data_IF_474516000145
#
_entry.id   IF_474516000145
#
_cell.length_a   1.000
_cell.length_b   1.000
_cell.length_c   1.000
_cell.angle_alpha   90.00
_cell.angle_beta   90.00
_cell.angle_gamma   90.00
#
_symmetry.space_group_name_H-M   'P 1'
#
loop_
_entity.id
_entity.type
_entity.pdbx_description
1 polymer ?
#
# COMPACT_ATOMS: atom_id res chain seq x y z
N UNK A 1 -8.51 -12.20 -4.36
CA UNK A 1 -9.09 -11.08 -3.52
C UNK A 1 -8.79 -11.55 -1.92
N UNK A 2 -9.16 -10.98 -1.03
CA UNK A 2 -9.46 -11.69 0.08
C UNK A 2 -10.40 -11.77 0.27
N UNK A 3 -11.06 -12.66 1.30
CA UNK A 3 -12.55 -12.71 1.52
C UNK A 3 -13.06 -11.53 2.06
N UNK A 4 -13.87 -10.91 1.99
CA UNK A 4 -14.80 -10.02 2.75
C UNK A 4 -14.85 -10.11 4.37
N UNK A 5 -14.72 -11.30 5.12
CA UNK A 5 -14.60 -11.27 6.56
C UNK A 5 -13.36 -10.28 6.77
N UNK A 6 -12.37 -11.04 5.73
CA UNK A 6 -10.44 -10.56 6.10
C UNK A 6 -10.39 -8.72 6.07
N UNK A 7 -11.33 -8.66 5.08
CA UNK A 7 -11.46 -7.30 4.16
C UNK A 7 -12.29 -6.06 5.92
N UNK A 8 -13.00 -6.77 5.81
CA UNK A 8 -14.07 -5.95 7.19
C UNK A 8 -13.19 -6.48 8.72
N UNK A 9 -12.33 -7.19 8.97
CA UNK A 9 -11.70 -7.04 10.01
C UNK A 9 -10.98 -6.08 9.86
N UNK A 10 -9.74 -6.00 8.94
CA UNK A 10 -9.12 -5.06 8.64
C UNK A 10 -9.73 -3.54 8.96
N UNK A 11 -10.98 -3.16 8.04
CA UNK A 11 -11.40 -2.17 8.43
C UNK A 11 -11.66 -1.52 9.85
N UNK A 12 -11.73 -2.18 10.75
CA UNK A 12 -11.85 -1.68 11.78
C UNK A 12 -10.41 -1.10 12.41
N UNK A 13 -9.20 -1.24 11.56
CA UNK A 13 -7.96 -0.46 11.78
C UNK A 13 -7.47 -0.76 13.54
N UNK A 14 -7.72 -1.72 14.20
CA UNK A 14 -6.82 -2.30 15.33
C UNK A 14 -5.15 -2.04 15.37
N UNK A 15 -5.05 -2.70 16.32
CA UNK A 15 -3.25 -2.49 16.44
C UNK A 15 -3.18 -3.20 16.08
N UNK A 16 -1.42 -3.44 15.34
CA UNK A 16 -0.92 -4.45 15.12
C UNK A 16 -0.11 -4.85 15.92
N UNK A 17 0.64 -6.15 15.91
CA UNK A 17 1.09 -7.27 16.54
C UNK A 17 2.04 -6.26 17.54
N UNK A 18 2.17 -6.94 18.89
CA UNK A 18 3.44 -6.50 19.62
C UNK A 18 4.67 -6.27 18.73
N UNK A 19 4.90 -4.98 19.52
CA UNK A 19 6.77 -4.40 18.63
C UNK A 19 6.40 -4.49 16.88
N UNK A 20 5.26 -4.30 16.26
CA UNK A 20 5.40 -4.20 15.13
C UNK A 20 4.25 -3.27 14.25
N UNK A 21 4.45 -2.25 13.08
CA UNK A 21 3.28 -1.47 12.90
C UNK A 21 2.95 -2.23 11.44
N UNK A 22 1.48 -1.34 11.38
CA UNK A 22 0.79 -1.91 10.42
C UNK A 22 0.74 -0.73 8.87
N UNK A 23 0.78 -1.61 8.07
CA UNK A 23 1.04 -0.76 6.80
C UNK A 23 -0.24 -1.12 5.84
N UNK A 24 -1.14 -0.13 5.48
CA UNK A 24 -1.76 0.04 5.24
C UNK A 24 -1.51 0.44 3.58
N UNK A 25 -1.39 0.04 2.39
CA UNK A 25 -1.29 0.25 1.16
C UNK A 25 -2.21 0.24 0.12
N UNK A 26 -2.69 1.24 -0.60
CA UNK A 26 -3.68 1.19 -1.41
C UNK A 26 -3.95 2.22 -3.00
N UNK A 27 -4.78 1.63 -3.12
CA UNK A 27 -5.04 2.93 -4.57
C UNK A 27 -6.09 3.29 -4.74
N UNK A 28 -6.78 4.25 -4.71
CA UNK A 28 -8.17 4.68 -4.85
C UNK A 28 -8.86 5.44 -5.89
N UNK A 29 -7.77 5.70 -6.66
CA UNK A 29 -7.98 6.08 -8.20
C UNK A 29 -8.17 5.24 -9.20
N UNK A 30 -9.00 5.53 -10.14
CA UNK A 30 -9.35 4.62 -11.38
C UNK A 30 -8.44 5.00 -12.60
N UNK A 31 -7.73 6.32 -12.24
CA UNK A 31 -7.35 7.02 -13.23
C UNK A 31 -5.75 5.78 -13.62
N UNK A 32 -5.62 5.87 -15.02
CA UNK A 32 -4.81 4.29 -15.57
C UNK A 32 -5.08 3.13 -15.26
N UNK A 33 -6.46 2.87 -15.07
CA UNK A 33 -6.76 1.72 -14.50
C UNK A 33 -6.46 0.36 -14.91
N UNK A 34 -5.90 0.28 -16.34
CA UNK A 34 -5.24 -0.82 -17.04
C UNK A 34 -3.79 -0.92 -16.80
N UNK A 35 -3.24 0.11 -15.49
CA UNK A 35 -2.03 -0.04 -15.02
C UNK A 35 -1.92 -0.80 -14.00
N UNK A 36 -1.19 -1.63 -13.84
CA UNK A 36 -0.86 -2.62 -12.47
C UNK A 36 0.59 -2.59 -12.33
N UNK A 37 0.80 -2.22 -10.76
CA UNK A 37 1.89 -1.27 -10.31
C UNK A 37 2.54 -1.98 -9.42
N UNK A 38 3.60 -2.60 -9.46
CA UNK A 38 4.13 -3.54 -8.02
C UNK A 38 4.75 -2.92 -6.58
N UNK A 39 4.36 -2.77 -5.77
CA UNK A 39 4.81 -2.74 -4.49
C UNK A 39 6.05 -3.31 -3.65
N UNK A 40 6.76 -2.86 -3.49
CA UNK A 40 7.23 -3.74 -2.44
C UNK A 40 7.69 -2.70 -1.08
N UNK A 41 8.36 -3.96 -0.30
CA UNK A 41 8.60 -3.52 1.62
C UNK A 41 9.64 -3.83 1.56
N UNK A 42 11.07 -3.24 1.90
CA UNK A 42 12.15 -3.52 2.27
C UNK A 42 12.39 -5.19 1.57
N UNK A 43 11.90 -4.78 0.13
CA UNK A 43 12.67 -5.70 -0.79
C UNK A 43 11.55 -6.86 -1.19
N UNK A 44 10.69 -7.25 -0.23
CA UNK A 44 9.63 -8.13 -0.24
C UNK A 44 8.25 -7.93 -0.50
N UNK A 45 8.00 -8.56 -2.13
CA UNK A 45 6.54 -8.36 -2.91
C UNK A 45 5.50 -8.06 -2.31
N UNK A 46 4.78 -6.99 -2.07
CA UNK A 46 3.40 -6.85 -1.24
C UNK A 46 2.02 -7.21 -2.47
N UNK A 47 2.68 -6.70 -3.55
CA UNK A 47 2.15 -7.00 -4.77
C UNK A 47 1.75 -6.20 -6.16
N UNK A 48 0.88 -6.49 -6.97
CA UNK A 48 0.71 -5.46 -8.07
C UNK A 48 -0.54 -5.09 -7.72
N UNK A 49 -0.84 -3.86 -7.90
CA UNK A 49 -1.93 -2.48 -7.12
C UNK A 49 -3.20 -2.99 -8.40
N UNK A 50 -3.98 -2.63 -8.25
CA UNK A 50 -5.32 -2.84 -9.23
C UNK A 50 -6.41 -1.23 -8.39
N UNK A 51 -6.95 -0.64 -9.61
CA UNK A 51 -8.00 0.41 -8.98
C UNK A 51 -9.06 -0.17 -7.55
N UNK A 52 -8.72 0.78 -6.37
CA UNK A 52 -10.22 0.25 -5.49
C UNK A 52 -9.58 -0.87 -4.50
N UNK A 53 -8.12 -1.12 -4.85
CA UNK A 53 -8.06 -2.33 -4.14
C UNK A 53 -7.19 -2.13 -2.40
N UNK A 54 -6.84 -2.15 -1.63
CA UNK A 54 -5.78 -2.05 -0.29
C UNK A 54 -5.15 -3.37 -0.13
N UNK A 55 -3.79 -3.26 0.36
CA UNK A 55 -2.83 -4.10 0.93
C UNK A 55 -2.92 -3.73 2.53
N UNK A 56 -2.73 -5.05 3.05
CA UNK A 56 -2.09 -4.57 4.35
C UNK A 56 -0.83 -5.51 4.83
N UNK A 57 0.29 -5.11 5.44
CA UNK A 57 1.47 -6.06 5.66
C UNK A 57 1.43 -5.63 7.21
N UNK A 58 2.29 -6.00 8.14
CA UNK A 58 3.04 -5.59 9.65
C UNK A 58 4.56 -6.09 9.49
N UNK A 59 5.13 -5.00 10.15
CA UNK A 59 6.65 -4.80 9.63
C UNK A 59 7.10 -4.23 10.73
N UNK A 60 8.53 -4.36 11.75
CA UNK A 60 8.96 -3.91 12.69
C UNK A 60 9.13 -2.61 12.55
N UNK A 61 8.55 -1.90 14.06
CA UNK A 61 8.67 -0.52 14.67
C UNK A 61 9.78 -0.46 14.69
N UNK A 62 9.55 0.87 15.49
CA UNK A 62 10.98 1.87 15.56
C UNK A 62 12.28 1.77 14.44
N UNK A 63 11.97 1.55 13.48
CA UNK A 63 12.54 1.63 12.08
C UNK A 63 12.35 2.62 10.78
N UNK A 64 12.86 2.56 10.17
CA UNK A 64 12.41 3.28 8.23
C UNK A 64 12.71 2.39 7.62
N UNK A 65 11.49 1.65 6.75
CA UNK A 65 11.05 1.01 5.47
C UNK A 65 11.43 1.62 4.38
N UNK A 66 11.88 0.86 3.41
CA UNK A 66 12.08 1.76 2.09
C UNK A 66 10.60 1.05 1.57
N UNK A 67 9.93 1.60 1.08
CA UNK A 67 8.75 1.37 -0.12
C UNK A 67 8.88 1.31 -1.35
N UNK A 68 9.48 0.66 -2.48
CA UNK A 68 9.30 1.38 -3.50
C UNK A 68 8.34 0.69 -4.67
N UNK A 69 7.96 1.27 -5.57
CA UNK A 69 6.68 1.58 -6.39
C UNK A 69 7.24 1.28 -8.18
N UNK A 70 6.86 0.81 -9.15
CA UNK A 70 7.28 0.72 -10.08
C UNK A 70 6.89 2.30 -11.13
N UNK A 71 7.88 2.08 -11.71
CA UNK A 71 7.74 3.73 -12.48
C UNK A 71 8.42 3.39 -13.31
N UNK A 72 8.60 4.83 -14.34
CA UNK A 72 8.41 4.00 -16.04
C UNK A 72 9.94 3.95 -16.37
N UNK A 73 10.99 5.12 -15.79
CA UNK A 73 12.53 4.96 -16.00
C UNK A 73 12.98 3.84 -14.64
N UNK A 74 12.64 4.23 -13.09
CA UNK A 74 13.11 3.62 -12.21
C UNK A 74 11.82 3.73 -11.10
N UNK A 75 12.18 3.08 -9.90
CA UNK A 75 10.93 2.85 -9.31
C UNK A 75 11.05 4.17 -8.18
N UNK A 76 10.02 4.72 -8.21
CA UNK A 76 9.52 5.60 -7.10
C UNK A 76 9.62 5.37 -5.54
N UNK A 77 10.41 5.43 -4.40
CA UNK A 77 10.74 4.95 -3.25
C UNK A 77 10.22 5.98 -2.39
N UNK A 78 9.68 5.77 -1.17
CA UNK A 78 9.25 6.08 0.16
C UNK A 78 9.88 5.68 0.93
N UNK A 79 10.57 6.56 1.60
CA UNK A 79 11.21 6.05 2.70
C UNK A 79 9.94 6.50 4.30
N UNK A 80 9.92 5.59 5.44
CA UNK A 80 8.82 5.40 6.11
C UNK A 80 9.23 5.49 7.33
N UNK A 81 9.68 6.58 8.54
CA UNK A 81 9.50 5.78 9.45
C UNK A 81 9.06 5.46 10.38
N UNK A 82 8.61 4.33 10.99
CA UNK A 82 6.86 3.90 11.66
C UNK A 82 8.08 3.32 12.96
N UNK A 83 6.55 3.71 14.02
CA UNK A 83 6.54 3.29 15.53
C UNK A 83 5.67 2.37 15.65
N UNK A 84 5.84 1.57 16.96
CA UNK A 84 5.42 0.10 16.92
C UNK A 84 4.19 0.55 17.39
N UNK A 85 3.27 -0.27 16.96
CA UNK A 85 1.47 -0.27 17.81
C UNK A 85 0.92 0.76 17.23
N UNK A 86 1.55 1.39 15.74
CA UNK A 86 0.75 2.35 15.10
C UNK A 86 0.50 1.46 13.67
N UNK A 87 -0.93 2.04 12.85
CA UNK A 87 -1.33 2.22 11.79
C UNK A 87 -0.78 3.16 10.81
N UNK A 88 0.13 3.02 9.39
CA UNK A 88 0.19 3.72 8.74
C UNK A 88 0.00 3.78 7.62
N UNK A 89 -0.72 4.96 6.65
CA UNK A 89 -1.75 4.52 5.24
C UNK A 89 -0.51 5.24 3.96
N UNK A 90 -0.36 4.44 3.40
CA UNK A 90 0.63 4.96 1.78
C UNK A 90 -0.76 4.92 0.94
N UNK A 91 -0.84 6.32 0.10
CA UNK A 91 -1.30 5.74 -1.20
C UNK A 91 -0.24 5.90 -2.78
N UNK A 92 -0.62 4.71 -3.47
CA UNK A 92 -0.52 4.58 -4.84
C UNK A 92 -0.81 5.42 -5.49
N UNK A 93 -0.54 6.40 -6.21
CA UNK A 93 -1.47 6.86 -7.67
C UNK A 93 -0.36 7.12 -8.69
N UNK A 94 -1.38 7.20 -9.57
CA UNK A 94 -0.68 6.75 -10.92
C UNK A 94 -0.30 8.13 -12.05
N UNK A 95 0.59 8.72 -12.32
CA UNK A 95 1.06 10.11 -13.04
C UNK A 95 1.65 9.59 -14.58
N UNK A 96 1.57 10.92 -15.09
CA UNK A 96 1.43 10.43 -16.44
C UNK A 96 2.99 10.43 -16.34
N UNK A 97 3.68 9.65 -17.24
CA UNK A 97 5.06 9.70 -17.74
C UNK A 97 5.37 10.02 -19.39
N UNK A 98 6.55 9.71 -19.82
CA UNK A 98 6.75 10.01 -21.12
C UNK A 98 6.12 9.28 -22.00
N UNK A 99 6.80 7.72 -21.95
CA UNK A 99 6.30 6.74 -22.52
C UNK A 99 4.83 5.97 -21.63
N UNK A 100 4.79 5.58 -20.74
CA UNK A 100 3.59 4.94 -20.22
C UNK A 100 3.72 5.73 -18.76
N UNK A 101 2.35 5.06 -18.21
CA UNK A 101 2.24 5.86 -16.87
C UNK A 101 3.63 4.96 -15.69
N UNK A 102 3.62 5.79 -15.10
CA UNK A 102 4.61 5.38 -13.94
C UNK A 102 3.65 6.12 -12.23
N UNK A 103 4.16 4.91 -11.63
CA UNK A 103 3.46 5.24 -10.41
C UNK A 103 4.35 6.07 -9.37
N UNK A 104 3.67 6.85 -8.01
CA UNK A 104 4.42 6.64 -7.00
C UNK A 104 4.16 6.65 -5.56
N UNK A 105 4.18 7.38 -4.50
CA UNK A 105 3.42 6.99 -3.12
C UNK A 105 3.71 7.86 -2.32
N UNK A 106 2.51 8.09 -1.52
CA UNK A 106 2.71 8.93 -0.53
C UNK A 106 2.24 8.83 0.61
N UNK A 107 2.46 9.05 2.30
CA UNK A 107 2.15 8.69 3.16
C UNK A 107 1.09 9.65 3.31
N UNK A 108 -0.47 9.51 3.98
CA UNK A 108 -1.44 9.89 4.01
C UNK A 108 -1.51 10.35 5.81
N UNK A 109 -2.46 10.91 5.92
CA UNK A 109 -2.89 10.98 7.54
C UNK A 109 -4.17 10.10 7.67
N UNK A 110 -4.19 9.47 8.77
CA UNK A 110 -4.55 8.49 9.20
C UNK A 110 -6.10 8.67 9.31
N UNK A 111 -6.95 9.83 9.42
CA UNK A 111 -8.08 10.15 9.07
C UNK A 111 -8.50 9.93 7.53
N UNK A 112 -7.35 10.19 6.71
CA UNK A 112 -7.64 10.23 5.49
C UNK A 112 -7.50 9.06 4.98
N UNK A 113 -6.63 8.43 5.25
CA UNK A 113 -6.29 6.90 4.89
C UNK A 113 -7.19 6.01 5.35
N UNK A 114 -8.37 6.30 6.36
CA UNK A 114 -9.04 5.43 7.08
C UNK A 114 -10.19 5.45 6.06
N UNK A 115 -10.89 6.54 6.26
CA UNK A 115 -11.64 7.31 5.11
C UNK A 115 -11.64 6.66 3.94
N UNK A 116 -10.42 6.54 3.41
CA UNK A 116 -9.79 5.56 1.71
C UNK A 116 -10.26 4.51 1.90
N UNK A 117 -9.92 3.82 2.75
CA UNK A 117 -9.19 1.97 2.71
C UNK A 117 -11.10 1.34 3.05
N UNK A 118 -11.43 2.11 3.78
CA UNK A 118 -13.25 2.25 4.22
C UNK A 118 -13.94 1.74 2.79
N UNK A 119 -13.72 2.23 2.03
CA UNK A 119 -14.65 1.99 0.36
C UNK A 119 -13.64 1.21 -0.62
N UNK A 120 -12.25 0.54 -0.05
CA UNK A 120 -11.49 -0.52 -0.47
C UNK A 120 -11.97 -2.16 -0.71
N UNK A 121 -11.18 -2.78 -1.18
CA UNK A 121 -11.35 -4.02 -1.08
C UNK A 121 -9.83 -4.62 -0.71
N UNK A 122 -9.94 -5.45 0.08
CA UNK A 122 -8.48 -6.14 0.60
C UNK A 122 -8.07 -7.27 -0.62
N UNK A 123 -6.62 -6.80 -1.27
CA UNK A 123 -5.85 -8.18 -1.98
C UNK A 123 -4.73 -8.88 -1.05
N UNK A 124 -4.64 -9.95 -1.15
CA UNK A 124 -3.83 -10.82 -1.26
C UNK A 124 -2.38 -10.21 -1.45
N UNK A 125 -1.38 -10.29 -0.42
CA UNK A 125 -0.45 -10.07 -0.38
C UNK A 125 1.00 -10.92 -0.97
N UNK A 126 1.54 -11.00 -1.46
CA UNK A 126 2.99 -11.87 -2.04
C UNK A 126 2.81 -11.89 -3.50
N UNK A 127 1.87 -11.32 -3.82
CA UNK A 127 1.94 -12.03 -5.69
C UNK A 127 2.49 -11.02 -6.53
N UNK A 128 3.90 -10.67 -6.90
CA UNK A 128 4.54 -9.56 -7.52
C UNK A 128 4.69 -10.30 -9.06
N UNK A 129 4.29 -11.70 -9.02
CA UNK A 129 4.79 -12.69 -10.68
C UNK A 129 3.86 -12.35 -11.91
N UNK A 130 4.37 -12.26 -12.82
CA UNK A 130 3.14 -12.30 -13.61
C UNK A 130 2.15 -13.41 -13.51
#
# INVERSE_FOLDING_TARGET
>A
MESKDASDKLKQFGPPSGGNSGLYLYRDSSFGAALKKEIQVDGKCVGKSAPNVFFYTEVAGGKVHAIPTESEFSPNTLALMTEAGKNYFIRQYIKFGLLIGGADLEAVSEEKGKLAVSQLELAAVGSCSN
#
